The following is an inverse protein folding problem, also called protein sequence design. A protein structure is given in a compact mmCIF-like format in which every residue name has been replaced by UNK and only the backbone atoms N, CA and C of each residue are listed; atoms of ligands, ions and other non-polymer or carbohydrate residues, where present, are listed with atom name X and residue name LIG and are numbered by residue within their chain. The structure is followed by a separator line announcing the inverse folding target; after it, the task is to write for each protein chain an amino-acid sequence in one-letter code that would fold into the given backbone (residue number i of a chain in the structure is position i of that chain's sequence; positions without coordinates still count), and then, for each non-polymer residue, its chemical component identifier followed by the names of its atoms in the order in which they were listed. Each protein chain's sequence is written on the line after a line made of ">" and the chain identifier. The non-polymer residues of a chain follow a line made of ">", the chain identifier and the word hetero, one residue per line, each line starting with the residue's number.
data_IF_627858549042
#
_entry.id   IF_627858549042
#
_cell.length_a   1.000
_cell.length_b   1.000
_cell.length_c   1.000
_cell.angle_alpha   90.00
_cell.angle_beta   90.00
_cell.angle_gamma   90.00
#
_symmetry.space_group_name_H-M   'P 1'
#
loop_
_entity.id
_entity.type
_entity.pdbx_description
1 polymer ?
#
# COMPACT_ATOMS: atom_id res chain seq x y z
N UNK A 1 -15.83 -2.92 -18.68
CA UNK A 1 -14.83 -2.20 -19.28
C UNK A 1 -13.36 -2.41 -18.86
N UNK A 2 -12.99 -3.12 -19.49
CA UNK A 2 -11.93 -3.54 -19.14
C UNK A 2 -11.03 -4.45 -19.35
N UNK A 3 -10.79 -5.70 -19.49
CA UNK A 3 -9.96 -6.48 -19.50
C UNK A 3 -8.87 -5.72 -20.90
N UNK A 4 -9.57 -5.59 -21.65
CA UNK A 4 -8.78 -5.38 -23.17
C UNK A 4 -8.52 -4.57 -23.17
N UNK A 5 -8.61 -2.96 -22.92
CA UNK A 5 -8.28 -1.57 -22.47
C UNK A 5 -7.12 -2.25 -22.04
N UNK A 6 -7.24 -2.59 -20.75
CA UNK A 6 -5.94 -2.94 -19.86
C UNK A 6 -4.88 -3.47 -20.25
N UNK A 7 -5.14 -4.83 -20.73
CA UNK A 7 -4.38 -5.70 -21.77
C UNK A 7 -3.49 -5.28 -22.88
N UNK A 8 -4.05 -3.62 -22.96
CA UNK A 8 -3.55 -2.76 -24.26
C UNK A 8 -2.60 -1.82 -23.49
N UNK A 9 -3.12 -1.84 -22.43
CA UNK A 9 -2.36 -0.40 -21.75
C UNK A 9 -1.18 -0.78 -21.31
N UNK A 10 -0.93 -2.04 -20.93
CA UNK A 10 0.35 -3.13 -20.58
C UNK A 10 1.06 -3.14 -21.64
N UNK A 11 0.56 -3.56 -22.53
CA UNK A 11 1.13 -4.15 -23.95
C UNK A 11 2.23 -2.35 -24.70
N UNK A 12 1.18 -1.48 -23.85
CA UNK A 12 1.86 -0.08 -24.63
C UNK A 12 3.09 0.11 -23.91
N UNK A 13 2.82 -0.08 -22.81
CA UNK A 13 3.67 0.19 -21.79
C UNK A 13 4.89 -0.54 -21.50
N UNK A 14 4.85 -1.98 -21.42
CA UNK A 14 5.43 -3.02 -22.07
C UNK A 14 6.66 -2.66 -23.14
N UNK A 15 6.29 -1.95 -24.61
CA UNK A 15 7.28 -1.88 -25.40
C UNK A 15 7.94 -0.24 -25.78
N UNK A 16 7.15 0.69 -24.37
CA UNK A 16 7.65 1.65 -24.03
C UNK A 16 9.40 1.47 -23.32
N UNK A 17 8.76 0.41 -22.60
CA UNK A 17 10.14 -0.12 -21.59
C UNK A 17 11.41 -0.96 -22.53
N UNK A 18 10.63 -1.67 -23.87
CA UNK A 18 11.87 -2.51 -24.53
C UNK A 18 12.28 -1.27 -25.21
N UNK A 19 11.82 -0.70 -25.96
CA UNK A 19 12.54 0.81 -26.71
C UNK A 19 13.52 1.38 -26.06
N UNK A 20 13.22 2.09 -24.89
CA UNK A 20 13.92 2.29 -23.70
C UNK A 20 15.24 1.61 -23.31
N UNK A 21 15.12 0.14 -23.72
CA UNK A 21 16.43 -0.79 -23.50
C UNK A 21 17.07 -0.96 -24.64
N UNK A 22 16.35 -0.21 -25.38
CA UNK A 22 17.23 -0.79 -27.17
C UNK A 22 16.53 -1.80 -28.01
N UNK A 23 15.84 -2.33 -27.22
CA UNK A 23 15.57 -3.71 -27.90
C UNK A 23 14.46 -3.51 -28.86
N UNK A 24 14.03 -4.27 -29.24
CA UNK A 24 12.72 -4.72 -30.78
C UNK A 24 11.59 -5.05 -30.33
N UNK A 25 11.97 -6.65 -29.73
CA UNK A 25 11.13 -7.46 -28.92
C UNK A 25 10.63 -7.31 -27.61
N UNK A 26 9.50 -6.98 -27.34
CA UNK A 26 8.78 -7.36 -26.09
C UNK A 26 8.93 -8.87 -25.78
N UNK A 27 9.66 -8.65 -24.25
CA UNK A 27 9.52 -10.38 -23.09
C UNK A 27 8.83 -9.95 -22.49
N UNK A 28 8.37 -10.82 -21.66
CA UNK A 28 7.81 -11.52 -20.35
C UNK A 28 7.71 -10.45 -19.40
N UNK A 29 9.28 -10.53 -19.05
CA UNK A 29 9.65 -9.26 -17.94
C UNK A 29 9.34 -7.79 -17.92
N UNK A 30 9.25 -7.61 -19.58
CA UNK A 30 8.52 -6.19 -19.86
C UNK A 30 7.47 -6.45 -19.59
N UNK A 31 6.40 -7.21 -19.63
CA UNK A 31 5.17 -6.91 -19.46
C UNK A 31 5.14 -7.00 -18.00
N UNK A 32 5.96 -7.58 -16.93
CA UNK A 32 5.61 -7.90 -15.74
C UNK A 32 5.96 -6.55 -14.77
N UNK A 33 7.20 -6.29 -15.44
CA UNK A 33 7.42 -4.96 -14.93
C UNK A 33 6.37 -3.95 -15.55
N UNK A 34 5.60 -3.79 -16.54
CA UNK A 34 4.30 -2.88 -16.88
C UNK A 34 3.33 -3.11 -15.82
N UNK A 35 2.93 -4.59 -15.57
CA UNK A 35 2.11 -4.45 -14.53
C UNK A 35 2.56 -3.68 -13.07
N UNK A 36 3.47 -3.82 -12.40
CA UNK A 36 4.14 -3.47 -11.66
C UNK A 36 4.01 -1.67 -11.52
N UNK A 37 4.34 -1.18 -12.66
CA UNK A 37 4.18 -0.10 -12.89
C UNK A 37 2.44 0.61 -12.83
N UNK A 38 1.35 -0.50 -13.28
CA UNK A 38 0.28 -0.05 -13.12
C UNK A 38 0.18 -0.03 -11.79
N UNK A 39 0.17 -1.36 -11.13
CA UNK A 39 -0.31 -1.82 -9.68
C UNK A 39 0.17 0.05 -8.70
N UNK A 40 1.64 0.78 -9.20
CA UNK A 40 2.10 2.17 -8.15
C UNK A 40 1.20 2.74 -8.95
N UNK A 41 0.88 2.75 -9.97
CA UNK A 41 0.33 4.11 -10.59
C UNK A 41 -1.68 4.05 -10.27
N UNK A 42 -1.90 3.14 -9.98
CA UNK A 42 -3.38 2.96 -9.40
C UNK A 42 -2.96 3.27 -8.13
N UNK A 43 -1.94 2.89 -7.35
CA UNK A 43 -1.91 3.25 -5.83
C UNK A 43 -1.72 4.61 -5.69
N UNK A 44 -0.83 5.23 -6.41
CA UNK A 44 -1.04 6.63 -6.61
C UNK A 44 -1.95 7.66 -6.74
N UNK A 45 -2.84 7.03 -7.93
CA UNK A 45 -4.16 7.73 -7.97
C UNK A 45 -5.21 7.86 -6.45
N UNK A 46 -5.00 6.49 -5.97
CA UNK A 46 -6.04 6.42 -5.15
C UNK A 46 -5.45 7.53 -3.74
N UNK A 47 -3.93 7.33 -3.71
CA UNK A 47 -3.23 7.87 -2.84
C UNK A 47 -3.30 9.77 -2.67
N UNK A 48 -3.33 9.87 -3.76
CA UNK A 48 -3.31 11.30 -4.31
C UNK A 48 -4.53 12.19 -4.06
N UNK A 49 -5.64 11.11 -3.39
CA UNK A 49 -6.65 11.66 -2.62
C UNK A 49 -7.72 10.77 -1.70
N UNK A 50 -6.50 10.49 -1.09
CA UNK A 50 -7.25 9.09 0.65
C UNK A 50 -7.40 10.34 1.82
N UNK A 51 -8.59 10.24 2.18
CA UNK A 51 -8.28 11.21 3.53
C UNK A 51 -6.80 10.69 4.17
N UNK A 52 -6.68 12.11 4.47
CA UNK A 52 -5.41 12.31 5.66
C UNK A 52 -5.23 11.05 6.18
N UNK A 53 -5.75 10.31 7.02
CA UNK A 53 -5.73 9.18 8.22
C UNK A 53 -5.34 7.99 7.23
N UNK A 54 -5.80 7.64 5.79
CA UNK A 54 -5.46 6.76 5.29
C UNK A 54 -4.20 6.35 4.90
N UNK A 55 -3.65 7.51 4.45
CA UNK A 55 -2.58 7.90 4.00
C UNK A 55 -1.48 7.57 5.19
N UNK A 56 -1.42 8.24 6.03
CA UNK A 56 -0.71 8.22 7.63
C UNK A 56 -0.69 6.92 7.85
N UNK A 57 -1.88 5.87 7.68
CA UNK A 57 -1.61 4.53 8.11
C UNK A 57 -0.95 3.89 6.87
N UNK A 58 -0.93 4.15 6.06
CA UNK A 58 -0.09 3.71 4.57
C UNK A 58 0.97 3.89 5.12
N UNK A 59 1.90 5.25 5.53
CA UNK A 59 2.75 5.46 5.95
C UNK A 59 3.35 4.49 6.83
N UNK A 60 2.92 4.58 8.02
CA UNK A 60 3.05 3.96 9.27
C UNK A 60 3.29 2.15 9.11
N UNK A 61 2.22 1.87 8.31
CA UNK A 61 2.35 -0.12 8.00
C UNK A 61 3.61 -0.15 7.00
N UNK A 62 3.82 0.80 6.05
CA UNK A 62 5.06 0.39 5.11
C UNK A 62 6.17 0.64 5.57
N UNK A 63 6.39 1.55 6.46
CA UNK A 63 7.44 2.63 6.86
C UNK A 63 8.69 1.15 7.44
N UNK A 64 7.66 0.39 7.96
CA UNK A 64 8.77 -1.45 8.77
C UNK A 64 8.26 -2.31 7.50
N UNK A 65 9.18 -3.53 7.19
CA UNK A 65 9.53 -4.43 6.98
C UNK A 65 8.46 -5.76 7.56
N UNK A 66 8.84 -5.55 8.78
CA UNK A 66 8.28 -6.63 9.74
C UNK A 66 6.90 -6.37 10.11
N UNK A 67 6.51 -7.48 10.66
CA UNK A 67 5.01 -7.60 10.72
C UNK A 67 5.14 -6.57 12.04
N UNK A 68 3.87 -5.65 12.27
CA UNK A 68 3.21 -4.68 13.39
C UNK A 68 1.88 -4.91 14.22
N UNK A 69 2.31 -5.26 15.44
CA UNK A 69 0.90 -5.40 15.86
C UNK A 69 0.05 -3.98 16.18
N UNK A 70 -1.41 -3.92 16.62
CA UNK A 70 -2.13 -2.84 16.57
C UNK A 70 -1.55 -1.93 17.79
N UNK A 71 -0.78 -1.91 18.28
CA UNK A 71 -0.36 -1.09 19.47
C UNK A 71 0.71 -0.35 18.85
N UNK A 72 1.67 -0.92 18.17
CA UNK A 72 2.90 -0.19 17.20
C UNK A 72 2.51 0.80 16.20
N UNK A 73 1.42 0.15 15.39
CA UNK A 73 1.40 1.02 14.41
C UNK A 73 0.09 1.99 14.86
N UNK A 74 -0.63 2.01 16.01
CA UNK A 74 -1.50 3.46 16.39
C UNK A 74 -0.36 4.26 17.40
N UNK A 75 0.77 3.82 17.90
CA UNK A 75 1.87 4.78 18.43
C UNK A 75 2.50 5.27 17.02
N UNK A 76 2.38 4.92 16.29
CA UNK A 76 3.38 5.46 14.95
C UNK A 76 2.33 6.41 13.94
N UNK A 77 1.02 6.09 14.16
CA UNK A 77 0.16 6.67 13.41
C UNK A 77 0.13 8.06 14.15
N UNK A 78 -0.15 8.06 15.50
CA UNK A 78 -0.42 8.91 16.35
C UNK A 78 0.59 9.59 16.36
N UNK A 79 1.94 9.21 16.49
CA UNK A 79 3.33 10.19 16.74
C UNK A 79 3.71 11.08 15.28
N UNK A 80 2.57 10.33 14.18
CA UNK A 80 3.02 10.70 12.38
C UNK A 80 1.99 12.22 12.44
N UNK A 81 0.31 11.89 12.96
CA UNK A 81 -0.07 12.67 13.60
C UNK A 81 -0.26 14.12 14.11
N UNK A 82 0.52 13.82 15.07
CA UNK A 82 1.16 14.65 16.08
C UNK A 82 2.08 15.89 15.34
N UNK A 83 3.32 15.19 14.78
CA UNK A 83 3.80 16.14 14.04
C UNK A 83 3.74 17.10 12.92
N UNK A 84 2.15 16.25 12.21
CA UNK A 84 1.60 17.02 11.44
C UNK A 84 0.90 18.46 11.90
N UNK A 85 0.64 18.55 13.38
CA UNK A 85 -0.45 19.12 13.55
C UNK A 85 -1.50 18.49 13.62
N UNK A 86 -2.29 17.38 13.35
CA UNK A 86 -3.42 17.04 13.64
C UNK A 86 -3.93 16.37 14.84
N UNK A 87 -5.40 15.94 15.01
CA UNK A 87 -5.66 15.53 16.35
C UNK A 87 -5.67 13.92 16.58
N UNK A 88 -5.28 13.50 17.22
CA UNK A 88 -4.81 11.87 17.38
C UNK A 88 -6.05 11.25 17.34
N UNK A 89 -6.26 10.26 17.06
CA UNK A 89 -7.68 9.22 16.76
C UNK A 89 -7.83 8.13 17.75
N UNK A 90 -8.80 7.98 17.90
CA UNK A 90 -9.28 6.74 19.23
C UNK A 90 -8.15 5.40 17.97
N UNK A 91 -8.55 4.04 19.39
CA UNK A 91 -7.93 2.54 18.59
C UNK A 91 -9.06 2.46 17.69
N UNK A 92 -10.67 2.54 17.88
CA UNK A 92 -11.29 2.07 17.58
C UNK A 92 -11.37 2.77 15.60
N UNK A 93 -11.30 3.88 16.05
CA UNK A 93 -10.97 4.73 14.10
C UNK A 93 -10.15 4.01 14.03
N UNK A 94 -9.10 3.74 14.39
CA UNK A 94 -7.65 2.63 14.04
C UNK A 94 -8.37 1.49 13.30
N UNK A 95 -9.23 1.27 14.47
CA UNK A 95 -8.99 -0.53 13.82
C UNK A 95 -10.12 -0.16 12.36
N UNK A 96 -10.94 0.69 12.38
CA UNK A 96 -11.90 0.48 11.29
C UNK A 96 -10.85 0.99 9.87
N UNK A 97 -10.33 1.39 9.88
CA UNK A 97 -9.15 2.09 9.51
C UNK A 97 -8.10 0.95 8.98
N UNK A 98 -7.92 0.27 9.49
CA UNK A 98 -7.22 -0.81 9.13
C UNK A 98 -8.30 -1.58 8.39
N UNK A 99 -9.45 -1.73 8.50
CA UNK A 99 -9.98 -3.11 8.25
C UNK A 99 -10.86 -2.88 6.71
N UNK A 100 -10.61 -1.38 6.67
CA UNK A 100 -10.70 -0.68 5.10
C UNK A 100 -9.72 -0.68 4.40
N UNK A 101 -8.68 -0.51 4.82
CA UNK A 101 -6.90 -1.03 3.88
C UNK A 101 -6.80 -2.44 3.69
N UNK A 102 -7.16 -3.00 4.82
CA UNK A 102 -7.21 -4.56 4.45
C UNK A 102 -7.79 -5.07 3.16
N UNK A 103 -9.58 -4.74 3.18
CA UNK A 103 -10.29 -5.09 2.48
C UNK A 103 -9.64 -4.56 0.91
N UNK A 104 -9.43 -3.24 0.81
CA UNK A 104 -8.95 -3.43 -0.75
C UNK A 104 -7.75 -3.73 -1.06
N UNK A 105 -7.28 -4.53 -0.11
CA UNK A 105 -5.90 -5.19 -0.09
C UNK A 105 -4.38 -4.47 -0.29
N UNK A 106 -4.61 -3.19 0.61
CA UNK A 106 -3.35 -2.11 1.00
C UNK A 106 -2.54 -3.57 1.83
N UNK A 107 -3.15 -3.68 2.51
CA UNK A 107 -2.34 -4.37 4.27
C UNK A 107 -2.90 -5.34 4.11
N UNK A 108 -2.34 -6.19 4.67
CA UNK A 108 -2.37 -7.64 5.16
C UNK A 108 -2.51 -7.62 7.08
N UNK A 109 -3.68 -8.26 6.99
CA UNK A 109 -3.18 -8.79 9.00
C UNK A 109 -3.57 -10.10 9.05
N UNK A 110 -2.51 -10.66 10.00
CA UNK A 110 -3.03 -11.97 10.24
C UNK A 110 -2.86 -11.99 11.94
N UNK A 111 -3.90 -12.96 11.81
CA UNK A 111 -4.73 -13.06 13.13
C UNK A 111 -4.29 -14.62 13.56
N UNK A 112 -3.55 -14.56 14.96
CA UNK A 112 -2.90 -15.67 15.59
C UNK A 112 -3.84 -15.44 16.91
N UNK A 113 -4.36 -17.03 16.93
CA UNK A 113 -5.21 -17.24 18.37
C UNK A 113 -4.65 -17.46 19.84
N UNK A 114 -4.52 -16.79 20.73
CA UNK A 114 -3.56 -17.57 22.11
C UNK A 114 -4.26 -18.68 22.64
N UNK A 115 -4.91 -19.33 22.38
CA UNK A 115 -5.89 -20.06 22.65
C UNK A 115 -6.96 -20.05 23.15
N UNK A 116 -8.05 -21.18 23.73
CA UNK A 116 -9.71 -21.32 24.05
C UNK A 116 -9.54 -20.40 25.13
N UNK A 117 -10.46 -18.82 24.70
CA UNK A 117 -11.22 -17.92 25.68
C UNK A 117 -9.72 -16.98 25.97
N UNK A 118 -8.76 -17.25 25.44
CA UNK A 118 -7.64 -15.69 25.87
C UNK A 118 -7.43 -14.92 24.46
N UNK A 119 -8.34 -14.92 23.85
CA UNK A 119 -8.58 -14.03 22.69
C UNK A 119 -7.38 -13.98 21.87
N UNK A 120 -7.16 -12.94 20.73
CA UNK A 120 -6.22 -13.23 19.29
C UNK A 120 -5.22 -12.14 19.29
N UNK A 121 -4.75 -12.23 19.07
CA UNK A 121 -3.25 -11.63 18.66
C UNK A 121 -3.40 -11.09 17.15
N UNK A 122 -2.98 -9.53 16.26
CA UNK A 122 -3.46 -9.21 14.69
C UNK A 122 -1.70 -8.86 14.78
N UNK A 123 -1.67 -9.08 13.53
CA UNK A 123 0.15 -8.33 12.98
C UNK A 123 -0.18 -8.26 11.73
N UNK A 124 -0.41 -6.76 11.74
CA UNK A 124 -0.21 -5.75 10.55
C UNK A 124 0.93 -5.74 9.62
N UNK A 125 1.09 -5.81 8.53
CA UNK A 125 1.95 -5.62 7.37
C UNK A 125 1.77 -5.39 5.94
N UNK A 126 2.60 -4.66 5.39
CA UNK A 126 2.49 -4.75 3.91
C UNK A 126 1.96 -5.93 3.01
N UNK A 127 0.79 -5.67 2.32
CA UNK A 127 1.01 -6.50 1.40
C UNK A 127 2.35 -6.71 0.07
N UNK A 128 2.63 -7.84 -0.28
CA UNK A 128 3.63 -8.42 -0.68
C UNK A 128 3.09 -8.16 -2.71
N UNK A 129 2.23 -7.68 -3.02
CA UNK A 129 1.70 -7.28 -3.65
C UNK A 129 2.08 -5.94 -4.85
N UNK A 130 2.72 -5.38 -3.46
CA UNK A 130 2.92 -3.78 -3.49
C UNK A 130 4.52 -3.43 -3.59
N UNK A 131 4.96 -2.91 -4.45
CA UNK A 131 6.30 -2.29 -4.14
C UNK A 131 6.44 -1.40 -3.08
N UNK A 132 6.74 -1.78 -2.26
CA UNK A 132 6.79 -1.25 -0.60
C UNK A 132 7.94 0.22 -1.31
N UNK A 133 8.93 0.09 -2.01
CA UNK A 133 9.56 1.20 -2.04
C UNK A 133 8.92 2.59 -3.23
N UNK A 134 8.38 1.96 -3.85
CA UNK A 134 7.80 3.04 -5.09
C UNK A 134 6.34 3.10 -4.54
N UNK A 135 5.56 2.71 -3.38
CA UNK A 135 4.55 3.41 -2.27
C UNK A 135 4.90 4.72 -1.53
N UNK A 136 5.78 3.85 -0.87
CA UNK A 136 6.78 4.75 -0.15
C UNK A 136 7.13 6.38 -0.78
N UNK A 137 7.80 6.23 -2.17
CA UNK A 137 7.91 7.16 -2.72
C UNK A 137 6.97 8.31 -3.29
N UNK A 138 6.08 7.38 -3.41
CA UNK A 138 4.54 8.12 -3.86
C UNK A 138 4.17 8.49 -3.17
N UNK A 139 4.02 8.31 -1.55
CA UNK A 139 3.46 8.92 -0.42
C UNK A 139 4.02 10.19 0.23
N UNK A 140 5.53 10.08 -0.32
CA UNK A 140 6.32 11.77 -0.09
C UNK A 140 6.71 12.56 -0.87
N UNK A 141 5.78 12.47 -1.82
CA UNK A 141 4.91 13.24 -3.44
C UNK A 141 4.13 14.35 -2.70
N UNK A 142 3.73 13.47 -1.26
CA UNK A 142 2.35 14.37 -0.19
C UNK A 142 2.60 14.80 0.38
N UNK A 143 2.63 16.22 0.26
CA UNK A 143 2.20 17.42 1.20
C UNK A 143 0.85 17.40 2.14
N UNK A 144 1.39 16.88 3.37
CA UNK A 144 -0.14 16.65 4.19
C UNK A 144 -0.31 17.93 5.11
#
# INVERSE_FOLDING_TARGET
>A
MGDARYALDLLSTAADLCEEEGRTTVIEEDVRRAQRLAEVSLLRREVVRPPPHQKVLLESVYSKEEKQSPTEVYREFNNIMRLSGREQVSHKTLSALIAELELYGYVEVERKGRGRGRGVDFYIYPTDSVERKALLDALKDFVV
#
